data_IF_741165264706
#
_entry.id   IF_741165264706
#
_cell.length_a   1.000
_cell.length_b   1.000
_cell.length_c   1.000
_cell.angle_alpha   90.00
_cell.angle_beta   90.00
_cell.angle_gamma   90.00
#
_symmetry.space_group_name_H-M   'P 1'
#
loop_
_entity.id
_entity.type
_entity.pdbx_description
1 polymer ?
#
# COMPACT_ATOMS: atom_id res chain seq x y z
N UNK A 1 -14.46 -33.72 -49.72
CA UNK A 1 -13.52 -33.57 -49.51
C UNK A 1 -13.07 -31.88 -49.61
N UNK A 2 -12.14 -31.56 -48.27
CA UNK A 2 -12.07 -31.92 -46.65
C UNK A 2 -12.20 -31.25 -45.93
N UNK A 3 -13.18 -31.18 -44.87
CA UNK A 3 -12.83 -30.53 -43.76
C UNK A 3 -11.83 -30.70 -43.07
N UNK A 4 -11.16 -29.16 -43.29
CA UNK A 4 -9.68 -29.24 -42.39
C UNK A 4 -9.70 -28.27 -40.77
N UNK A 5 -10.33 -28.64 -39.88
CA UNK A 5 -10.09 -28.46 -38.53
C UNK A 5 -9.75 -27.23 -38.11
N UNK A 6 -11.16 -26.88 -37.58
CA UNK A 6 -11.05 -25.70 -36.26
C UNK A 6 -10.48 -26.16 -35.14
N UNK A 7 -8.88 -25.55 -34.65
CA UNK A 7 -8.58 -26.08 -33.66
C UNK A 7 -8.64 -25.20 -32.41
N UNK A 8 -10.07 -25.60 -31.67
CA UNK A 8 -9.99 -24.78 -30.16
C UNK A 8 -8.49 -24.69 -29.32
N UNK A 9 -8.62 -23.29 -29.12
CA UNK A 9 -7.54 -23.00 -28.32
C UNK A 9 -8.17 -22.67 -27.02
N UNK A 10 -7.97 -24.32 -26.33
CA UNK A 10 -8.72 -24.13 -24.89
C UNK A 10 -7.33 -23.25 -24.23
N UNK A 11 -7.62 -22.10 -23.91
CA UNK A 11 -6.40 -21.22 -22.75
C UNK A 11 -7.33 -21.56 -21.48
N UNK A 12 -5.51 -22.64 -21.50
CA UNK A 12 -5.70 -23.15 -19.80
C UNK A 12 -5.71 -21.83 -19.05
N UNK A 13 -7.02 -21.50 -18.29
CA UNK A 13 -7.02 -20.90 -17.21
C UNK A 13 -6.62 -21.38 -15.98
N UNK A 14 -4.95 -20.96 -15.51
CA UNK A 14 -4.48 -21.56 -14.33
C UNK A 14 -5.32 -20.51 -13.68
N UNK A 15 -6.49 -21.43 -12.65
CA UNK A 15 -6.63 -20.18 -11.53
C UNK A 15 -5.75 -20.74 -10.48
N UNK A 16 -4.64 -20.05 -10.23
CA UNK A 16 -3.75 -19.96 -9.03
C UNK A 16 -4.80 -20.12 -7.68
N UNK A 17 -5.03 -21.00 -6.98
CA UNK A 17 -5.75 -21.23 -6.06
C UNK A 17 -4.89 -20.43 -5.08
N UNK A 18 -5.97 -19.45 -3.80
CA UNK A 18 -4.70 -19.05 -3.13
C UNK A 18 -4.04 -20.41 -2.09
N UNK A 19 -2.65 -19.96 -2.15
CA UNK A 19 -1.90 -20.73 -1.32
C UNK A 19 -3.18 -21.20 0.07
N UNK A 20 -3.24 -21.91 0.35
CA UNK A 20 -4.15 -22.56 1.67
C UNK A 20 -3.21 -21.98 3.07
N UNK A 21 -3.76 -21.31 3.11
CA UNK A 21 -3.04 -21.14 4.81
C UNK A 21 -2.67 -21.85 5.52
N UNK A 22 -1.54 -22.51 5.79
CA UNK A 22 -0.85 -23.81 6.73
C UNK A 22 -1.54 -23.29 7.99
N UNK A 23 -2.75 -24.04 8.26
CA UNK A 23 -3.46 -24.19 9.04
C UNK A 23 -2.34 -24.25 10.77
N UNK A 24 -1.96 -24.41 10.68
CA UNK A 24 -0.31 -24.75 11.63
C UNK A 24 0.20 -23.62 11.90
N UNK A 25 0.48 -22.92 11.01
CA UNK A 25 1.55 -21.46 10.82
C UNK A 25 0.06 -20.44 11.39
N UNK A 26 -1.07 -20.64 10.94
CA UNK A 26 -2.34 -19.48 11.43
C UNK A 26 -2.43 -19.78 13.19
N UNK A 27 -2.41 -21.07 13.27
CA UNK A 27 -2.85 -21.06 14.72
C UNK A 27 -1.52 -20.71 15.46
N UNK A 28 -0.05 -21.11 14.96
CA UNK A 28 0.73 -20.20 15.89
C UNK A 28 0.84 -18.71 15.86
N UNK A 29 0.18 -18.30 14.94
CA UNK A 29 0.31 -17.14 15.07
C UNK A 29 -1.27 -16.35 15.97
N UNK A 30 -1.74 -17.02 15.06
CA UNK A 30 -3.35 -16.71 16.53
C UNK A 30 -2.99 -16.93 18.18
N UNK A 31 -1.73 -17.58 18.28
CA UNK A 31 -1.59 -17.71 19.56
C UNK A 31 -0.80 -16.76 20.30
N UNK A 32 0.34 -16.81 19.36
CA UNK A 32 1.09 -15.45 19.56
C UNK A 32 0.62 -13.44 19.45
N UNK A 33 -1.10 -13.57 19.32
CA UNK A 33 -1.44 -12.26 18.91
C UNK A 33 -2.59 -12.22 20.47
N UNK A 34 -3.39 -13.49 20.56
CA UNK A 34 -4.12 -13.51 21.93
C UNK A 34 -3.80 -13.10 22.81
N UNK A 35 -2.57 -12.66 23.36
CA UNK A 35 -1.81 -12.44 24.68
C UNK A 35 -1.80 -10.86 24.24
N UNK A 36 -1.93 -9.68 23.24
CA UNK A 36 -1.97 -8.83 22.82
C UNK A 36 -3.32 -7.78 23.37
N UNK A 37 -2.95 -7.07 24.44
CA UNK A 37 -4.19 -6.24 24.82
C UNK A 37 -4.39 -4.83 24.37
N UNK A 38 -5.29 -5.24 23.54
CA UNK A 38 -5.85 -3.77 22.49
C UNK A 38 -6.16 -2.63 22.95
N UNK A 39 -6.69 -2.98 23.99
CA UNK A 39 -6.92 -1.39 24.76
C UNK A 39 -5.77 -0.30 25.45
N UNK A 40 -4.63 -1.30 25.52
CA UNK A 40 -3.36 -0.54 26.01
C UNK A 40 -3.03 0.29 24.71
N UNK A 41 -3.29 -0.27 23.59
CA UNK A 41 -2.58 0.49 22.58
C UNK A 41 -3.50 2.12 22.01
N UNK A 42 -2.65 3.21 22.44
CA UNK A 42 -3.45 4.40 22.48
C UNK A 42 -2.61 4.83 20.92
N UNK A 43 -3.41 5.18 19.90
CA UNK A 43 -3.48 5.96 19.22
C UNK A 43 -4.22 7.11 18.47
N UNK A 44 -2.89 7.78 17.76
CA UNK A 44 -4.17 9.15 17.68
C UNK A 44 -4.69 9.53 15.90
N UNK A 45 -4.50 8.37 15.43
CA UNK A 45 -5.23 8.44 14.08
C UNK A 45 -6.75 8.27 14.73
N UNK A 46 -7.77 8.35 13.54
CA UNK A 46 -9.04 8.65 13.68
C UNK A 46 -9.46 6.64 13.91
N UNK A 47 -8.90 6.09 13.01
CA UNK A 47 -9.39 5.19 12.18
C UNK A 47 -7.96 4.03 12.34
N UNK A 48 -7.82 2.83 12.49
CA UNK A 48 -6.80 1.83 12.50
C UNK A 48 -7.20 0.65 11.97
N UNK A 49 -6.32 -0.06 11.31
CA UNK A 49 -6.24 -1.53 11.51
C UNK A 49 -5.22 -2.32 11.43
N UNK A 50 -4.61 -2.78 12.19
CA UNK A 50 -3.68 -3.88 12.23
C UNK A 50 -3.89 -5.06 12.00
N UNK A 51 -3.42 -5.98 11.10
CA UNK A 51 -4.03 -7.23 10.32
C UNK A 51 -2.70 -8.52 10.00
N UNK A 52 -2.34 -9.50 10.31
CA UNK A 52 -1.63 -10.33 10.14
C UNK A 52 -1.59 -10.80 8.24
N UNK A 53 -0.92 -11.59 7.97
CA UNK A 53 -0.86 -12.51 6.53
C UNK A 53 -2.03 -13.22 6.55
N UNK A 54 -2.43 -14.16 7.61
CA UNK A 54 -3.38 -15.22 7.52
C UNK A 54 -4.89 -14.36 7.65
N UNK A 55 -4.72 -12.82 8.12
CA UNK A 55 -6.37 -12.32 8.26
C UNK A 55 -6.83 -11.93 9.49
N UNK A 56 -5.88 -12.74 10.76
CA UNK A 56 -6.24 -12.36 12.16
C UNK A 56 -5.93 -10.70 12.05
N UNK A 57 -7.14 -10.34 12.60
CA UNK A 57 -6.98 -8.39 12.85
C UNK A 57 -6.70 -8.56 14.66
N UNK A 58 -5.58 -7.88 14.75
CA UNK A 58 -4.61 -7.85 16.12
C UNK A 58 -4.78 -6.47 16.85
N UNK A 59 -5.65 -5.77 15.91
CA UNK A 59 -6.36 -4.35 16.68
C UNK A 59 -6.94 -3.39 15.18
N UNK A 60 -8.24 -3.12 15.53
CA UNK A 60 -8.87 -2.06 15.09
C UNK A 60 -9.72 -1.36 15.57
N UNK A 61 -9.96 -0.19 14.88
CA UNK A 61 -10.85 1.59 15.21
C UNK A 61 -11.58 1.88 14.59
N UNK A 62 -12.59 1.82 14.24
CA UNK A 62 -13.03 2.52 13.35
C UNK A 62 -12.84 2.06 11.33
N UNK A 63 -12.51 0.41 11.65
CA UNK A 63 -11.79 0.06 10.74
C UNK A 63 -12.52 0.05 9.02
N UNK A 64 -14.42 -0.20 9.56
CA UNK A 64 -15.07 -0.22 8.62
C UNK A 64 -15.49 1.58 8.01
N UNK A 65 -15.16 2.87 8.96
CA UNK A 65 -15.19 4.20 8.58
C UNK A 65 -14.64 4.03 7.53
N UNK A 66 -15.86 4.67 6.20
CA UNK A 66 -15.29 5.10 4.51
C UNK A 66 -15.20 6.68 5.06
N UNK A 67 -13.46 7.01 4.83
CA UNK A 67 -13.05 8.25 4.58
C UNK A 67 -11.78 8.90 3.64
N UNK A 68 -11.62 10.05 3.09
CA UNK A 68 -10.48 10.00 2.31
C UNK A 68 -9.24 9.47 2.64
N UNK A 69 -8.54 9.04 1.53
CA UNK A 69 -7.28 8.44 1.44
C UNK A 69 -6.16 9.11 1.17
N UNK A 70 -6.53 10.36 0.45
CA UNK A 70 -5.38 10.96 -0.64
C UNK A 70 -4.62 9.90 -1.19
N UNK A 71 -3.49 10.41 -1.35
CA UNK A 71 -2.18 9.46 -2.19
C UNK A 71 -2.09 8.02 -1.89
N UNK A 72 -2.62 7.32 -0.82
CA UNK A 72 -2.48 6.27 -0.20
C UNK A 72 -3.58 5.23 -2.05
N UNK A 73 -4.14 6.25 -2.39
CA UNK A 73 -4.93 5.46 -4.07
C UNK A 73 -3.96 5.37 -4.76
N UNK A 74 -2.66 5.48 -4.81
CA UNK A 74 -1.46 5.61 -5.58
C UNK A 74 -1.30 4.13 -5.44
N UNK A 75 -1.36 3.79 -4.66
CA UNK A 75 -1.44 1.90 -4.47
C UNK A 75 -2.24 1.41 -5.71
N UNK A 76 -3.61 1.58 -5.79
CA UNK A 76 -4.79 1.04 -6.84
C UNK A 76 -4.00 1.74 -8.19
N UNK A 77 -3.77 2.24 -8.12
CA UNK A 77 -3.03 3.32 -9.58
C UNK A 77 -1.97 2.09 -9.95
N UNK A 78 -1.18 1.86 -9.14
CA UNK A 78 0.01 1.09 -9.91
C UNK A 78 -0.18 -0.12 -10.22
N UNK A 79 -1.07 -0.63 -9.32
CA UNK A 79 -1.72 -1.80 -9.80
C UNK A 79 -2.25 -1.87 -11.01
N UNK A 80 -3.22 -1.10 -11.42
CA UNK A 80 -3.97 -1.22 -12.82
C UNK A 80 -3.29 -0.75 -13.34
N UNK A 81 -2.03 -0.32 -13.76
CA UNK A 81 -0.96 -0.11 -14.67
C UNK A 81 -0.04 -0.99 -15.51
N UNK A 82 0.11 -1.55 -14.03
CA UNK A 82 1.27 -3.15 -14.13
C UNK A 82 -0.17 -4.57 -14.72
N UNK A 83 -0.82 -4.51 -14.22
CA UNK A 83 -2.00 -5.56 -14.73
C UNK A 83 -2.22 -5.45 -16.17
N UNK A 84 -1.96 -3.96 -16.83
CA UNK A 84 -2.46 -3.88 -18.42
C UNK A 84 -1.36 -4.14 -18.75
N UNK A 85 -0.14 -4.25 -18.09
CA UNK A 85 1.38 -5.24 -18.98
C UNK A 85 1.61 -3.77 -19.70
N UNK A 86 1.94 -2.34 -19.72
CA UNK A 86 2.07 -1.44 -20.43
C UNK A 86 3.82 -1.49 -20.39
N UNK A 87 4.85 -1.17 -21.78
CA UNK A 87 5.91 -1.07 -21.67
C UNK A 87 6.31 -0.09 -20.88
N UNK A 88 6.98 -0.61 -20.06
CA UNK A 88 7.71 0.18 -18.79
C UNK A 88 8.82 1.30 -19.12
N UNK A 89 9.50 0.84 -20.34
CA UNK A 89 10.41 1.56 -20.86
C UNK A 89 9.97 2.98 -21.49
N UNK A 90 8.56 2.51 -22.33
CA UNK A 90 7.81 3.83 -22.49
C UNK A 90 7.93 5.23 -22.23
N UNK A 91 8.64 6.42 -22.94
CA UNK A 91 8.94 7.83 -22.60
C UNK A 91 7.69 8.13 -22.47
N UNK A 92 7.13 8.76 -21.23
CA UNK A 92 5.94 9.48 -21.29
C UNK A 92 6.68 11.06 -21.18
N UNK A 93 5.77 11.93 -22.08
CA UNK A 93 5.89 13.18 -22.02
C UNK A 93 4.79 13.87 -21.24
N UNK A 94 5.00 14.80 -19.97
CA UNK A 94 4.76 15.83 -18.90
C UNK A 94 3.96 16.49 -19.89
N UNK A 95 2.42 16.82 -19.51
CA UNK A 95 2.25 17.71 -20.19
C UNK A 95 0.91 18.84 -19.23
N UNK A 96 0.48 20.40 -19.78
CA UNK A 96 -0.12 20.94 -18.88
C UNK A 96 -1.52 19.89 -18.45
N UNK A 97 -2.10 19.33 -19.33
CA UNK A 97 -3.15 17.80 -19.08
C UNK A 97 -2.63 17.67 -17.58
N UNK A 98 -1.34 17.28 -17.34
CA UNK A 98 -1.21 16.76 -15.86
C UNK A 98 -1.39 17.71 -14.86
N UNK A 99 -1.32 18.77 -15.10
CA UNK A 99 -1.36 19.71 -13.93
C UNK A 99 -2.63 19.54 -12.99
N UNK A 100 -2.29 19.41 -11.67
CA UNK A 100 -3.36 19.50 -10.29
C UNK A 100 -3.81 20.96 -10.41
N UNK A 101 -5.71 20.84 -10.93
CA UNK A 101 -6.68 21.67 -11.12
C UNK A 101 -7.03 22.34 -9.85
N UNK A 102 -7.13 20.77 -8.81
CA UNK A 102 -7.97 21.04 -7.72
C UNK A 102 -7.64 21.86 -6.76
N UNK A 103 -6.26 21.14 -6.47
CA UNK A 103 -5.59 21.64 -4.90
C UNK A 103 -4.15 22.20 -5.12
N UNK A 104 -3.83 22.54 -6.56
CA UNK A 104 -3.03 23.38 -7.05
C UNK A 104 -1.36 22.98 -6.42
N UNK A 105 -1.59 21.74 -6.65
CA UNK A 105 -0.38 21.35 -5.86
C UNK A 105 1.36 21.38 -6.47
N UNK A 106 2.33 21.80 -5.84
CA UNK A 106 3.03 21.98 -6.25
C UNK A 106 4.10 20.77 -7.07
N UNK A 107 4.88 20.62 -8.46
CA UNK A 107 5.58 19.67 -8.72
C UNK A 107 6.60 20.12 -9.64
N UNK A 108 8.28 19.39 -9.36
CA UNK A 108 9.10 19.62 -10.08
C UNK A 108 9.78 18.88 -11.43
N UNK A 109 8.73 17.96 -12.21
CA UNK A 109 7.96 17.63 -13.15
C UNK A 109 7.42 18.74 -14.23
N UNK A 110 8.30 20.20 -14.91
CA UNK A 110 7.16 20.75 -15.46
C UNK A 110 6.71 20.32 -16.88
N UNK A 111 5.69 20.78 -17.98
CA UNK A 111 4.85 20.13 -18.73
C UNK A 111 6.53 20.61 -19.75
N UNK A 112 6.63 19.16 -20.82
CA UNK A 112 7.73 19.11 -21.52
C UNK A 112 8.36 18.20 -20.64
N UNK A 113 8.53 18.16 -19.48
CA UNK A 113 9.39 16.72 -18.96
C UNK A 113 9.30 15.40 -19.32
N UNK A 114 10.28 14.63 -19.74
CA UNK A 114 10.27 13.58 -20.36
C UNK A 114 10.36 12.02 -18.87
N UNK A 115 10.01 11.08 -18.69
CA UNK A 115 10.14 10.17 -18.07
C UNK A 115 9.71 8.77 -18.52
N UNK A 116 10.25 7.49 -18.25
CA UNK A 116 10.16 6.39 -18.65
C UNK A 116 8.74 6.24 -17.64
N UNK A 117 7.64 4.94 -18.25
CA UNK A 117 6.61 4.98 -17.37
C UNK A 117 7.22 4.25 -15.90
N UNK A 118 8.03 3.21 -16.26
CA UNK A 118 8.61 2.88 -15.11
C UNK A 118 8.93 3.77 -13.67
N UNK A 119 9.94 5.02 -14.37
CA UNK A 119 10.33 6.17 -13.88
C UNK A 119 9.07 7.14 -12.95
N UNK A 120 8.35 7.22 -14.23
CA UNK A 120 6.91 7.73 -12.89
C UNK A 120 6.40 7.03 -12.15
N UNK A 121 5.93 5.75 -12.21
CA UNK A 121 5.57 4.88 -11.30
C UNK A 121 5.91 4.55 -10.39
N UNK A 122 7.41 4.84 -10.41
CA UNK A 122 8.32 4.74 -9.10
C UNK A 122 8.15 6.18 -8.51
N UNK A 123 8.17 7.55 -9.00
CA UNK A 123 7.92 8.63 -8.32
C UNK A 123 6.53 9.05 -7.52
N UNK A 124 5.39 8.25 -8.32
CA UNK A 124 4.17 8.03 -7.38
C UNK A 124 3.94 7.36 -6.44
N UNK A 125 4.42 6.02 -6.52
CA UNK A 125 4.63 5.75 -5.08
C UNK A 125 5.66 5.94 -4.44
N UNK A 126 6.95 6.54 -4.67
CA UNK A 126 7.73 6.98 -3.92
C UNK A 126 8.08 8.07 -3.10
N UNK A 127 7.46 8.59 -3.84
CA UNK A 127 7.57 10.42 -3.43
C UNK A 127 6.10 11.04 -3.86
N UNK A 128 5.23 10.07 -3.74
CA UNK A 128 3.93 10.88 -4.14
C UNK A 128 3.50 11.97 -4.63
N UNK A 129 4.36 11.40 -5.99
CA UNK A 129 4.27 12.39 -7.19
C UNK A 129 3.11 12.60 -7.77
N UNK A 130 2.17 13.88 -7.71
CA UNK A 130 1.44 14.05 -8.35
C UNK A 130 0.94 13.62 -10.04
N UNK A 131 1.77 14.35 -10.24
CA UNK A 131 1.73 14.78 -12.21
C UNK A 131 1.84 13.64 -12.98
N UNK A 132 3.26 12.80 -11.96
CA UNK A 132 3.75 11.35 -12.50
C UNK A 132 2.05 10.49 -12.44
N UNK A 133 1.26 10.28 -11.49
CA UNK A 133 0.43 9.47 -11.27
C UNK A 133 -0.75 9.92 -12.45
N UNK A 134 -0.96 11.66 -12.32
CA UNK A 134 -2.23 11.66 -13.90
C UNK A 134 -0.80 11.65 -15.35
N UNK A 135 0.16 11.55 -15.43
CA UNK A 135 0.34 11.26 -16.38
C UNK A 135 -0.02 9.35 -17.20
N UNK A 136 -0.07 8.88 -15.94
CA UNK A 136 0.00 7.52 -15.95
C UNK A 136 -1.53 7.22 -16.37
N UNK A 137 -2.36 7.99 -15.72
CA UNK A 137 -3.47 7.64 -15.98
C UNK A 137 -3.93 8.29 -17.61
N UNK A 138 -3.69 9.48 -17.90
CA UNK A 138 -3.54 9.99 -19.00
C UNK A 138 -3.21 9.53 -20.26
N UNK A 139 -2.26 8.40 -20.20
CA UNK A 139 -1.59 7.80 -20.95
C UNK A 139 -2.14 6.64 -20.98
N UNK A 140 -2.72 5.77 -20.33
CA UNK A 140 -3.54 4.60 -20.25
C UNK A 140 -4.69 4.70 -21.60
N UNK A 141 -4.77 3.52 -22.16
CA UNK A 141 -5.65 2.56 -23.07
C UNK A 141 -7.49 3.45 -22.81
N UNK A 142 -7.53 4.30 -23.49
CA UNK A 142 -9.22 4.77 -23.04
C UNK A 142 -8.98 6.52 -22.29
N UNK A 143 -7.33 6.70 -21.93
CA UNK A 143 -7.77 7.89 -20.79
C UNK A 143 -7.85 7.95 -19.33
N UNK A 144 -8.03 8.79 -19.06
CA UNK A 144 -8.16 9.08 -17.59
C UNK A 144 -9.47 8.63 -17.14
N UNK A 145 -10.70 8.51 -17.76
CA UNK A 145 -11.80 8.24 -17.73
C UNK A 145 -12.12 6.44 -17.62
N UNK A 146 -11.33 5.94 -18.38
CA UNK A 146 -11.36 4.72 -18.53
C UNK A 146 -10.13 4.02 -17.30
N UNK A 147 -9.44 4.53 -16.97
CA UNK A 147 -8.36 4.26 -15.71
C UNK A 147 -8.93 4.08 -14.54
N UNK A 148 -10.27 5.57 -14.04
CA UNK A 148 -10.89 5.70 -13.00
C UNK A 148 -12.07 4.29 -13.07
N UNK A 149 -12.52 3.95 -13.85
CA UNK A 149 -13.52 2.99 -14.12
C UNK A 149 -12.51 1.71 -13.76
N UNK A 150 -11.53 1.16 -14.27
CA UNK A 150 -10.73 -0.02 -13.93
C UNK A 150 -10.11 0.26 -12.63
N UNK A 151 -9.67 1.42 -12.22
CA UNK A 151 -9.67 1.63 -10.73
C UNK A 151 -10.94 0.65 -9.77
N UNK A 152 -11.51 1.06 -10.32
CA UNK A 152 -13.33 1.02 -9.59
C UNK A 152 -13.40 -1.14 -9.65
N UNK A 153 -13.13 -1.07 -10.75
CA UNK A 153 -13.63 -2.47 -11.27
C UNK A 153 -12.58 -3.48 -10.33
N UNK A 154 -11.08 -3.00 -10.21
CA UNK A 154 -10.42 -3.48 -9.89
C UNK A 154 -10.94 -3.64 -7.95
N UNK A 155 -10.89 -2.39 -7.65
CA UNK A 155 -11.63 -2.29 -6.25
C UNK A 155 -12.57 -3.68 -5.99
N UNK A 156 -13.34 -3.61 -6.28
CA UNK A 156 -15.18 -4.89 -6.46
C UNK A 156 -14.10 -6.17 -6.45
N UNK A 157 -13.25 -6.29 -7.48
CA UNK A 157 -12.66 -7.51 -7.64
C UNK A 157 -11.95 -8.26 -6.57
N UNK A 158 -11.19 -6.88 -5.76
CA UNK A 158 -10.29 -7.48 -4.67
C UNK A 158 -11.51 -7.42 -3.41
N UNK A 159 -12.63 -7.28 -3.03
CA UNK A 159 -13.13 -7.57 -2.54
C UNK A 159 -13.39 -5.84 -1.72
N UNK A 160 -12.89 -4.60 -2.26
CA UNK A 160 -13.30 -3.38 -1.27
C UNK A 160 -14.14 -2.92 -1.80
N UNK A 161 -15.44 -3.37 -1.05
CA UNK A 161 -16.74 -2.96 -1.94
C UNK A 161 -17.05 -1.22 -1.13
N UNK A 162 -16.38 -1.16 -0.13
CA UNK A 162 -16.86 0.46 0.50
C UNK A 162 -15.50 1.74 -0.25
N UNK A 163 -14.64 1.29 -1.08
CA UNK A 163 -13.84 2.10 -1.77
C UNK A 163 -14.65 2.26 -3.34
N UNK A 164 -14.36 3.71 -3.11
CA UNK A 164 -14.63 4.57 -4.41
C UNK A 164 -12.85 5.34 -4.93
N UNK A 165 -12.81 5.43 -5.99
CA UNK A 165 -11.37 5.97 -6.62
C UNK A 165 -12.18 7.10 -7.95
N UNK A 166 -11.74 8.43 -7.98
CA UNK A 166 -12.55 9.69 -8.31
C UNK A 166 -11.31 9.64 -9.40
N UNK A 167 -9.98 9.95 -8.86
CA UNK A 167 -9.01 10.26 -9.45
C UNK A 167 -7.82 9.79 -9.01
N UNK A 168 -6.67 9.59 -10.20
CA UNK A 168 -5.32 8.44 -9.56
C UNK A 168 -4.74 8.75 -8.86
N UNK A 169 -4.50 10.18 -8.09
CA UNK A 169 -3.21 10.54 -7.76
C UNK A 169 -4.05 10.38 -6.00
N UNK A 170 -5.25 10.62 -5.77
CA UNK A 170 -5.38 10.98 -4.69
C UNK A 170 -5.84 12.44 -4.21
N UNK A 171 -6.23 13.73 -5.09
CA UNK A 171 -6.37 14.79 -5.10
C UNK A 171 -7.89 14.74 -4.74
N UNK A 172 -8.43 14.26 -5.03
CA UNK A 172 -9.91 14.81 -4.85
C UNK A 172 -10.70 13.54 -3.22
N UNK A 173 -11.00 14.73 -2.70
CA UNK A 173 -11.54 14.00 -1.64
C UNK A 173 -12.63 12.84 -1.78
N UNK A 174 -13.26 12.75 -2.96
CA UNK A 174 -14.29 11.52 -3.18
C UNK A 174 -13.46 9.98 -3.02
N UNK A 175 -12.13 10.47 -3.56
CA UNK A 175 -11.25 8.80 -3.18
C UNK A 175 -11.36 8.59 -1.71
N UNK A 176 -12.19 7.67 -1.55
CA UNK A 176 -12.88 7.00 -0.35
C UNK A 176 -12.08 5.51 -0.05
N UNK A 177 -12.05 5.64 1.25
CA UNK A 177 -11.90 3.73 1.29
C UNK A 177 -12.26 3.92 3.00
N UNK A 178 -12.27 2.35 3.51
CA UNK A 178 -12.28 2.16 4.76
C UNK A 178 -10.63 1.50 5.13
N UNK A 179 -10.24 1.16 6.43
CA UNK A 179 -9.50 0.75 6.96
C UNK A 179 -9.21 -0.80 6.17
N UNK A 180 -10.29 -1.16 7.06
CA UNK A 180 -10.14 -2.88 6.01
C UNK A 180 -10.19 -3.30 4.31
N UNK A 181 -10.69 -2.10 4.02
CA UNK A 181 -10.43 -2.51 2.40
C UNK A 181 -8.86 -2.47 2.39
N UNK A 182 -8.27 -0.95 2.42
CA UNK A 182 -6.59 -0.59 2.36
C UNK A 182 -6.04 -1.86 2.76
N UNK A 183 -6.39 -2.72 4.09
CA UNK A 183 -5.87 -3.65 4.18
C UNK A 183 -5.60 -4.93 3.16
N UNK A 184 -7.05 -5.33 2.20
CA UNK A 184 -6.88 -5.61 1.19
C UNK A 184 -6.05 -5.29 0.29
N UNK A 185 -6.00 -3.65 -0.18
CA UNK A 185 -5.46 -3.09 -1.48
C UNK A 185 -3.61 -3.31 -0.54
N UNK A 186 -2.99 -3.31 0.32
CA UNK A 186 -1.88 -3.47 0.68
C UNK A 186 -1.15 -5.28 0.61
N UNK A 187 -2.20 -6.05 0.81
CA UNK A 187 -2.06 -7.16 0.64
C UNK A 187 -1.64 -7.26 -0.71
N UNK A 188 -2.72 -6.84 -1.52
CA UNK A 188 -2.61 -7.25 -2.98
C UNK A 188 -1.60 -6.65 -3.39
N UNK A 189 -1.04 -5.40 -2.88
CA UNK A 189 -0.20 -4.86 -3.57
C UNK A 189 1.27 -5.74 -3.76
N UNK A 190 1.36 -6.37 -2.55
CA UNK A 190 2.21 -7.56 -2.57
C UNK A 190 2.83 -8.86 -3.67
N UNK A 191 2.06 -8.77 -4.40
CA UNK A 191 2.36 -9.35 -5.54
C UNK A 191 2.64 -8.97 -6.68
N UNK A 192 2.91 -7.87 -6.76
CA UNK A 192 3.74 -6.71 -7.68
C UNK A 192 5.49 -6.61 -7.25
N UNK A 193 5.94 -7.02 -7.34
CA UNK A 193 7.67 -7.06 -7.14
C UNK A 193 7.72 -5.25 -6.98
N UNK A 194 7.42 -4.69 -8.77
CA UNK A 194 7.52 -3.48 -8.92
C UNK A 194 7.08 -2.11 -7.78
N UNK A 195 6.06 -2.47 -7.69
CA UNK A 195 5.54 -2.10 -6.06
C UNK A 195 6.48 -2.28 -5.41
N UNK A 196 6.55 -3.12 -4.64
CA UNK A 196 7.69 -2.86 -3.58
C UNK A 196 8.66 -2.27 -3.68
N UNK A 197 9.18 -2.73 -4.83
CA UNK A 197 10.52 -2.36 -5.12
C UNK A 197 10.38 -0.46 -5.19
N UNK A 198 9.25 0.33 -5.65
CA UNK A 198 9.28 1.95 -5.27
C UNK A 198 8.73 2.43 -4.45
N UNK A 199 7.89 1.33 -3.94
CA UNK A 199 7.70 2.31 -2.26
C UNK A 199 8.48 1.74 -1.00
N UNK A 200 9.59 0.92 -1.33
CA UNK A 200 10.68 0.84 -0.14
C UNK A 200 11.79 1.72 -0.98
N UNK A 201 12.28 2.14 -2.14
CA UNK A 201 13.39 2.83 -2.08
C UNK A 201 13.47 4.28 -1.80
N UNK A 202 14.61 4.46 -0.79
CA UNK A 202 15.12 5.61 -0.08
C UNK A 202 14.85 6.76 -1.11
N UNK A 203 15.84 6.62 -2.18
CA UNK A 203 15.26 7.76 -2.97
C UNK A 203 15.94 7.20 -4.38
N UNK A 204 15.83 8.62 -5.75
CA UNK A 204 15.76 7.89 -6.87
C UNK A 204 16.39 9.55 -7.45
N UNK A 205 17.67 9.34 -8.14
CA UNK A 205 17.22 10.57 -9.38
C UNK A 205 17.21 10.50 -10.65
N UNK A 206 16.36 11.43 -11.24
CA UNK A 206 15.73 11.36 -12.27
C UNK A 206 16.45 12.15 -13.45
N UNK A 207 15.96 12.47 -14.48
CA UNK A 207 16.71 13.37 -15.96
C UNK A 207 15.17 13.74 -16.62
N UNK A 208 14.62 14.11 -16.05
CA UNK A 208 13.43 14.87 -17.12
C UNK A 208 13.33 15.67 -18.13
N UNK A 209 14.70 16.30 -18.20
CA UNK A 209 14.93 17.61 -18.91
C UNK A 209 16.34 17.00 -19.61
N UNK A 210 16.51 17.18 -21.03
CA UNK A 210 17.53 16.61 -21.54
C UNK A 210 18.77 17.79 -21.33
N UNK A 211 18.42 19.40 -21.16
CA UNK A 211 19.13 20.47 -20.78
C UNK A 211 19.56 20.99 -19.24
N UNK A 212 19.13 19.90 -18.12
CA UNK A 212 19.42 20.01 -16.80
C UNK A 212 19.90 18.88 -16.38
N UNK A 213 20.65 19.42 -15.15
CA UNK A 213 20.83 17.75 -14.09
C UNK A 213 19.53 17.36 -13.16
N UNK A 214 20.42 16.31 -13.09
CA UNK A 214 19.57 15.23 -12.35
C UNK A 214 18.31 15.76 -11.26
N UNK A 215 17.04 15.57 -11.42
CA UNK A 215 16.44 15.80 -10.04
C UNK A 215 16.41 14.81 -8.97
N UNK A 216 16.88 14.75 -7.93
CA UNK A 216 16.54 14.01 -6.62
C UNK A 216 15.08 13.91 -6.04
N UNK A 217 14.87 12.65 -5.73
CA UNK A 217 13.36 12.35 -5.44
C UNK A 217 13.72 11.60 -4.37
N UNK A 218 12.78 11.56 -3.07
CA UNK A 218 12.90 11.11 -1.81
C UNK A 218 11.76 10.14 -1.23
N UNK A 219 11.68 9.24 -1.16
CA UNK A 219 10.86 8.56 0.32
C UNK A 219 9.84 9.43 1.48
N UNK A 220 8.57 9.55 0.99
CA UNK A 220 7.67 10.08 1.68
C UNK A 220 7.73 9.05 3.08
N UNK A 221 7.53 8.17 3.21
CA UNK A 221 7.73 7.33 4.45
C UNK A 221 9.29 7.50 4.69
N UNK A 222 9.68 8.12 6.32
CA UNK A 222 10.58 8.62 6.59
C UNK A 222 10.73 7.21 7.48
N UNK A 223 10.04 6.04 7.82
CA UNK A 223 10.48 4.73 9.07
C UNK A 223 11.02 3.73 8.02
N UNK A 224 11.48 4.10 6.61
CA UNK A 224 12.83 3.34 5.67
C UNK A 224 13.94 3.78 6.19
N UNK A 225 14.36 4.93 6.99
CA UNK A 225 16.00 5.36 7.39
C UNK A 225 15.85 4.96 8.52
N UNK A 226 15.20 3.86 9.26
CA UNK A 226 15.40 3.09 10.47
C UNK A 226 15.50 1.75 10.11
N UNK A 227 16.90 0.89 11.10
CA UNK A 227 16.87 -0.04 10.88
C UNK A 227 16.21 -1.13 11.50
N UNK A 228 15.26 -0.46 12.55
CA UNK A 228 13.96 -1.14 13.42
C UNK A 228 12.95 -1.79 12.62
N UNK A 229 12.79 -1.26 11.22
CA UNK A 229 11.94 -1.29 10.23
C UNK A 229 12.27 -2.39 8.66
N UNK A 230 11.52 -3.61 8.81
CA UNK A 230 11.11 -4.02 7.81
C UNK A 230 10.05 -3.96 6.80
N UNK A 231 9.77 -2.90 5.89
CA UNK A 231 8.68 -2.33 5.15
C UNK A 231 9.26 -2.69 3.96
N UNK A 232 7.94 -3.89 3.74
CA UNK A 232 7.59 -4.34 2.25
C UNK A 232 6.73 -3.45 1.40
N UNK A 233 6.23 -2.84 1.86
CA UNK A 233 4.92 -2.13 0.82
C UNK A 233 4.96 -0.54 1.81
N UNK A 234 4.98 0.25 1.48
CA UNK A 234 4.36 1.46 2.06
C UNK A 234 3.55 2.80 1.06
N UNK A 235 2.93 3.19 1.93
CA UNK A 235 2.52 4.46 1.39
C UNK A 235 1.61 5.84 1.91
N UNK A 236 2.70 6.67 2.36
CA UNK A 236 1.83 7.85 2.37
C UNK A 236 0.56 8.56 2.19
N UNK A 237 -0.15 9.66 2.43
CA UNK A 237 -1.25 10.48 1.92
C UNK A 237 -1.61 11.61 3.47
N UNK A 238 -1.72 12.75 2.59
CA UNK A 238 -2.30 13.85 2.78
C UNK A 238 -3.43 15.11 2.12
N UNK A 239 -4.55 14.75 2.33
CA UNK A 239 -5.29 16.30 1.90
C UNK A 239 -5.86 16.57 3.59
N UNK A 240 -6.40 17.95 3.13
CA UNK A 240 -6.92 18.54 4.69
C UNK A 240 -7.81 17.55 5.39
N UNK A 241 -9.00 16.57 3.87
CA UNK A 241 -10.19 16.31 4.47
C UNK A 241 -9.37 14.46 4.80
N UNK A 242 -8.70 14.08 3.97
CA UNK A 242 -8.18 13.27 4.87
C UNK A 242 -7.22 13.01 6.14
N UNK A 243 -7.18 14.20 6.48
CA UNK A 243 -6.10 13.93 7.61
C UNK A 243 -4.59 13.39 6.88
N UNK A 244 -3.66 13.14 7.98
CA UNK A 244 -2.48 12.11 7.47
C UNK A 244 -2.95 10.59 7.60
N UNK A 245 -2.63 10.10 6.55
CA UNK A 245 -3.09 8.50 6.29
C UNK A 245 -1.45 7.96 6.00
N UNK A 246 -0.92 6.33 6.23
CA UNK A 246 -0.16 6.28 6.59
C UNK A 246 -0.66 4.37 6.48
N UNK A 247 -0.18 3.84 5.19
CA UNK A 247 -0.14 2.47 5.16
C UNK A 247 1.27 1.60 4.77
N UNK A 248 1.19 0.21 5.30
CA UNK A 248 2.10 -0.24 5.54
C UNK A 248 2.08 -1.57 5.89
N UNK A 249 2.66 -2.52 4.82
CA UNK A 249 3.12 -4.22 5.30
C UNK A 249 4.46 -4.00 5.51
N UNK A 250 4.80 -4.46 6.83
CA UNK A 250 5.98 -4.73 7.48
C UNK A 250 6.23 -6.60 8.44
N UNK A 251 7.31 -6.57 8.73
CA UNK A 251 7.37 -7.75 9.75
C UNK A 251 7.17 -7.52 11.30
N UNK A 252 6.58 -8.54 11.69
CA UNK A 252 6.76 -8.37 13.18
C UNK A 252 6.50 -9.87 13.70
N UNK A 253 8.04 -9.98 14.61
CA UNK A 253 8.47 -11.44 14.88
C UNK A 253 7.98 -12.64 14.25
N UNK A 254 8.75 -12.35 12.82
CA UNK A 254 8.86 -13.44 11.68
C UNK A 254 7.39 -13.72 10.91
N UNK A 255 5.90 -12.84 11.32
CA UNK A 255 4.88 -12.60 10.87
C UNK A 255 4.43 -11.56 9.80
N UNK A 256 4.65 -11.31 8.22
CA UNK A 256 3.95 -10.64 7.67
C UNK A 256 2.56 -9.51 8.44
N UNK A 257 2.48 -8.38 8.21
CA UNK A 257 1.42 -7.61 9.15
C UNK A 257 1.13 -6.21 8.28
N UNK A 258 0.07 -5.98 8.42
CA UNK A 258 -0.59 -4.73 7.37
C UNK A 258 -1.03 -4.29 8.66
N UNK A 259 -0.27 -2.56 8.38
CA UNK A 259 -0.98 -1.33 9.70
C UNK A 259 -1.52 -0.47 8.41
N UNK A 260 -2.51 -0.22 8.64
CA UNK A 260 -3.08 1.18 7.98
C UNK A 260 -3.60 2.17 9.15
N UNK A 261 -3.15 2.97 8.67
CA UNK A 261 -3.37 4.77 10.34
C UNK A 261 -4.10 5.49 8.94
N UNK A 262 -5.31 6.02 9.53
CA UNK A 262 -6.13 6.89 8.48
C UNK A 262 -6.69 8.52 9.40
N UNK A 263 -6.68 9.42 8.54
CA UNK A 263 -6.67 10.63 9.60
C UNK A 263 -6.31 11.02 10.76
N UNK A 264 -4.78 10.64 10.53
CA UNK A 264 -4.26 11.07 12.11
C UNK A 264 -3.84 12.89 11.76
N UNK A 265 -4.21 13.39 13.02
CA UNK A 265 -3.49 14.51 13.07
C UNK A 265 -2.48 15.02 13.89
N UNK A 266 -1.40 16.03 12.95
CA UNK A 266 -0.55 16.33 12.64
C UNK A 266 0.65 15.26 11.98
N UNK A 267 2.04 16.38 11.54
CA UNK A 267 2.40 15.48 10.43
C UNK A 267 3.51 14.28 11.02
N UNK A 268 3.73 14.40 11.85
CA UNK A 268 4.39 13.03 12.45
C UNK A 268 3.61 12.27 13.15
N UNK A 269 2.49 12.03 13.35
CA UNK A 269 1.32 11.26 14.64
C UNK A 269 1.01 10.11 13.64
N UNK A 270 1.40 9.37 12.44
CA UNK A 270 1.34 8.18 11.71
C UNK A 270 2.47 7.51 11.98
N UNK A 271 3.36 8.16 12.07
CA UNK A 271 4.93 7.67 12.52
C UNK A 271 5.09 7.59 13.66
N UNK A 272 4.57 8.18 14.91
CA UNK A 272 3.99 7.95 16.14
C UNK A 272 3.75 6.89 16.41
N UNK A 273 2.38 6.59 15.67
CA UNK A 273 1.76 5.72 15.85
C UNK A 273 1.83 4.01 15.68
N UNK A 274 2.75 4.12 14.30
CA UNK A 274 3.58 3.27 13.50
C UNK A 274 4.60 2.68 14.75
N UNK A 275 5.40 3.24 15.42
CA UNK A 275 6.32 3.26 16.36
C UNK A 275 5.52 2.51 18.14
N UNK A 276 3.73 3.34 17.97
CA UNK A 276 3.22 2.70 19.22
C UNK A 276 2.96 1.00 18.67
N UNK A 277 2.46 1.14 17.77
CA UNK A 277 2.11 -0.54 17.36
C UNK A 277 3.44 -1.28 17.49
N UNK A 278 4.09 -1.01 16.54
CA UNK A 278 5.13 -1.79 16.81
C UNK A 278 5.61 -2.08 18.39
N UNK A 279 5.84 -1.23 19.21
CA UNK A 279 6.32 -1.54 20.77
C UNK A 279 5.88 -1.96 21.32
N UNK A 280 4.08 -2.07 20.90
CA UNK A 280 2.92 -2.63 21.39
C UNK A 280 3.07 -3.92 21.55
N UNK A 281 3.36 -4.88 19.79
CA UNK A 281 2.96 -6.16 19.60
C UNK A 281 4.96 -6.25 20.24
N UNK A 282 5.56 -5.94 20.40
CA UNK A 282 6.79 -6.37 20.69
C UNK A 282 7.00 -6.56 22.59
N UNK A 283 6.66 -5.76 23.13
CA UNK A 283 6.63 -5.75 24.74
C UNK A 283 5.14 -6.97 25.04
N UNK A 284 4.19 -6.98 23.90
CA UNK A 284 3.26 -7.99 24.31
C UNK A 284 3.69 -9.70 23.81
N UNK A 285 4.44 -9.48 22.84
CA UNK A 285 5.50 -11.18 22.32
C UNK A 285 6.50 -11.03 23.68
N UNK A 286 7.27 -10.18 24.00
CA UNK A 286 8.23 -11.03 25.39
C UNK A 286 7.17 -11.01 26.60
N UNK A 287 6.29 -10.22 26.97
CA UNK A 287 5.58 -10.75 28.22
C UNK A 287 4.92 -12.68 28.32
N UNK A 288 4.65 -12.93 26.98
CA UNK A 288 3.99 -13.88 27.30
C UNK A 288 5.37 -15.20 26.64
N UNK A 289 6.59 -14.63 25.79
CA UNK A 289 7.97 -15.49 26.28
C UNK A 289 8.35 -15.83 27.75
N UNK A 290 8.10 -14.66 27.99
CA UNK A 290 8.42 -15.08 29.54
C UNK A 290 7.68 -15.78 30.57
N UNK A 291 6.22 -15.74 30.37
CA UNK A 291 5.49 -16.29 30.97
C UNK A 291 5.41 -17.57 30.89
N UNK A 292 5.64 -17.99 29.72
CA UNK A 292 5.84 -19.12 29.12
C UNK A 292 6.94 -19.90 29.52
N UNK A 293 8.19 -19.33 30.17
CA UNK A 293 9.43 -20.00 30.30
C UNK A 293 9.48 -20.23 32.16
N UNK A 294 8.78 -18.93 32.66
CA UNK A 294 8.41 -19.45 33.92
C UNK A 294 7.57 -20.57 34.36
N UNK A 295 6.42 -20.97 33.59
CA UNK A 295 5.52 -22.02 33.72
C UNK A 295 6.14 -23.40 33.47
N UNK A 296 7.15 -23.39 32.15
CA UNK A 296 7.86 -24.69 32.29
C UNK A 296 9.04 -25.20 33.31
N UNK A 297 9.78 -24.11 33.81
CA UNK A 297 10.09 -23.88 34.58
C UNK A 297 9.89 -24.45 36.52
N UNK A 298 8.19 -23.85 36.57
CA UNK A 298 7.73 -23.89 37.92
C UNK A 298 7.81 -25.57 37.60
N UNK A 299 6.78 -26.45 36.61
CA UNK A 299 6.63 -27.78 36.39
C UNK A 299 7.71 -28.64 36.68
N UNK A 300 9.03 -28.21 35.97
CA UNK A 300 10.36 -29.02 35.98
C UNK A 300 10.76 -29.06 37.05
N UNK A 301 10.50 -28.19 38.57
CA UNK A 301 10.92 -28.32 39.81
C UNK A 301 9.54 -29.17 40.72
N UNK A 302 8.68 -29.60 40.53
CA UNK A 302 7.82 -30.39 40.90
C UNK A 302 7.26 -31.68 40.44
N UNK A 303 8.16 -31.93 39.52
CA UNK A 303 8.46 -33.33 39.38
C UNK A 303 9.20 -33.68 39.83
#
# INVERSE_FOLDING_TARGET
MHYRSILLLLAALILALPAIADPTASGRALRLWEQLEPRKLKLHSKAALVADRFGNTLYERHAEQRMPIASVTKLMTAMVILDRKLPMDEVITITKADRDQLRMTGSRLPPGARLTRGELLTLALMSSENRAAAALARTYPGGTEAFVRTMNAKAKLMGMYDSEFTDPAGLDAGNLSTARDLARLVFGAMRYGAIRDATTRSYIDVKPLSKRGPLRYVNTNRLLRSDDWDIQISKTGYINEAGRCLVMHTEFNGTPTVVVLLNSFGKLTPFGDANRVRKWIEKGVDQHRRKSAMREAGDATTG
#
